data_IF_740426866268
#
_entry.id   IF_740426866268
#
_cell.length_a   1.000
_cell.length_b   1.000
_cell.length_c   1.000
_cell.angle_alpha   90.00
_cell.angle_beta   90.00
_cell.angle_gamma   90.00
#
_symmetry.space_group_name_H-M   'P 1'
#
loop_
_entity.id
_entity.type
_entity.pdbx_description
1 polymer ?
#
# COMPACT_ATOMS: atom_id res chain seq x y z
N UNK A 1 4.34 15.46 4.19
CA UNK A 1 5.60 15.21 4.25
C UNK A 1 6.10 15.13 3.03
N UNK A 2 7.13 14.79 2.34
CA UNK A 2 7.63 14.85 0.81
C UNK A 2 6.91 13.32 0.28
N UNK A 3 7.01 12.77 1.18
CA UNK A 3 6.86 11.15 0.55
C UNK A 3 5.36 10.95 0.17
N UNK A 4 4.44 11.24 1.27
CA UNK A 4 2.67 11.57 1.31
C UNK A 4 2.32 12.37 0.26
N UNK A 5 3.18 13.60 -0.15
CA UNK A 5 2.59 14.73 -1.73
C UNK A 5 3.12 13.85 -2.90
N UNK A 6 4.14 12.97 -2.54
CA UNK A 6 4.41 12.47 -3.90
C UNK A 6 3.22 11.15 -4.13
N UNK A 7 2.90 10.67 -3.19
CA UNK A 7 2.06 9.16 -3.22
C UNK A 7 0.82 9.83 -3.39
N UNK A 8 0.46 11.29 -2.76
CA UNK A 8 -0.93 11.65 -3.21
C UNK A 8 -0.94 12.19 -4.27
N UNK A 9 0.50 12.88 -5.64
CA UNK A 9 0.38 12.70 -6.79
C UNK A 9 0.25 11.96 -7.98
N UNK A 10 0.89 10.84 -7.16
CA UNK A 10 0.81 9.37 -8.13
C UNK A 10 -0.92 8.68 -7.65
N UNK A 11 -1.28 8.96 -6.81
CA UNK A 11 -2.86 8.49 -7.49
C UNK A 11 -3.67 9.72 -7.93
N UNK A 12 -3.34 11.05 -7.81
CA UNK A 12 -4.20 11.72 -8.26
C UNK A 12 -3.84 11.71 -9.76
N UNK A 13 -2.54 11.48 -10.62
CA UNK A 13 -2.55 11.55 -11.54
C UNK A 13 -3.06 9.91 -12.57
N UNK A 14 -3.28 9.11 -11.64
CA UNK A 14 -4.13 8.17 -12.24
C UNK A 14 -5.36 7.79 -12.29
N UNK A 15 -6.03 8.92 -11.49
CA UNK A 15 -7.38 8.72 -11.21
C UNK A 15 -7.92 9.85 -11.68
N UNK A 16 -8.41 10.01 -13.20
CA UNK A 16 -8.96 11.06 -14.13
C UNK A 16 -10.10 12.04 -13.42
N UNK A 17 -10.78 11.11 -12.41
CA UNK A 17 -12.75 11.43 -12.14
C UNK A 17 -12.23 12.43 -11.55
N UNK A 18 -13.52 13.49 -11.28
CA UNK A 18 -13.67 14.60 -10.52
C UNK A 18 -14.04 13.87 -9.03
N UNK A 19 -14.55 13.40 -9.07
CA UNK A 19 -15.34 12.47 -8.16
C UNK A 19 -14.44 11.24 -7.39
N UNK A 20 -13.57 11.48 -6.58
CA UNK A 20 -12.13 10.25 -6.51
C UNK A 20 -12.62 9.87 -5.21
N UNK A 21 -12.86 8.74 -5.19
CA UNK A 21 -12.65 7.70 -3.83
C UNK A 21 -11.96 7.63 -3.23
N UNK A 22 -11.54 7.42 -2.30
CA UNK A 22 -10.01 7.41 -0.98
C UNK A 22 -10.03 6.03 -1.76
N UNK A 23 -8.30 5.83 -1.95
CA UNK A 23 -7.50 4.28 -2.80
C UNK A 23 -7.62 3.51 -1.31
N UNK A 24 -7.75 2.49 -1.55
CA UNK A 24 -7.36 0.73 -0.71
C UNK A 24 -5.99 0.63 -1.77
N UNK A 25 -4.86 0.48 -0.17
CA UNK A 25 -3.49 0.45 -0.68
C UNK A 25 -2.77 -0.56 -0.33
N UNK A 26 -1.95 -1.25 -1.14
CA UNK A 26 -1.19 -2.39 -0.62
C UNK A 26 0.33 -1.22 -0.54
N UNK A 27 1.36 -1.90 0.62
CA UNK A 27 2.24 -1.05 0.79
C UNK A 27 3.35 -2.14 0.76
N UNK A 28 4.00 -2.14 -0.35
CA UNK A 28 4.82 -3.57 -0.74
C UNK A 28 6.17 -3.37 -0.72
N UNK A 29 6.78 -3.18 0.63
CA UNK A 29 8.29 -2.92 0.46
C UNK A 29 9.29 -4.40 -0.45
N UNK A 30 10.26 -4.60 -0.96
CA UNK A 30 10.42 -4.68 -2.11
C UNK A 30 12.09 -5.69 -1.52
N UNK A 31 12.44 -4.39 -1.00
CA UNK A 31 14.15 -4.39 -0.69
C UNK A 31 14.10 -4.40 1.29
N UNK A 32 15.38 -4.71 1.95
CA UNK A 32 15.55 -4.89 3.27
C UNK A 32 14.39 -5.64 3.81
N UNK A 33 13.55 -6.52 3.24
CA UNK A 33 12.73 -7.44 4.44
C UNK A 33 13.16 -8.67 4.66
N UNK A 34 14.38 -8.74 4.79
CA UNK A 34 14.80 -10.38 5.41
C UNK A 34 14.96 -10.12 6.50
N UNK A 35 14.00 -11.77 7.11
CA UNK A 35 13.68 -11.63 8.71
C UNK A 35 12.31 -10.58 9.19
N UNK A 36 11.91 -9.86 7.97
CA UNK A 36 10.10 -9.41 8.10
C UNK A 36 10.84 -7.79 8.46
N UNK A 37 9.39 -7.16 8.56
CA UNK A 37 9.31 -5.79 8.86
C UNK A 37 9.29 -5.90 10.71
N UNK A 38 9.61 -4.81 11.30
CA UNK A 38 9.90 -4.28 12.52
C UNK A 38 8.91 -3.62 12.75
N UNK A 39 8.05 -3.96 13.70
CA UNK A 39 6.51 -3.10 14.50
C UNK A 39 6.62 -1.49 13.94
N UNK A 40 8.02 -1.07 14.27
CA UNK A 40 8.18 0.46 13.51
C UNK A 40 7.80 0.57 12.32
N UNK A 41 9.00 -0.23 11.56
CA UNK A 41 8.63 -0.17 10.01
C UNK A 41 7.54 -0.09 9.28
N UNK A 42 6.57 -1.59 9.85
CA UNK A 42 4.85 -1.73 9.54
C UNK A 42 4.32 -0.33 9.72
N UNK A 43 4.19 0.36 11.03
CA UNK A 43 3.58 1.40 11.22
C UNK A 43 3.78 2.47 10.62
N UNK A 44 5.45 2.82 10.26
CA UNK A 44 5.76 4.11 8.94
C UNK A 44 4.88 4.19 8.14
N UNK A 45 5.22 2.53 7.58
CA UNK A 45 4.66 2.23 6.07
C UNK A 45 2.85 2.49 6.10
N UNK A 46 1.98 2.25 7.29
CA UNK A 46 0.71 2.38 7.40
C UNK A 46 0.64 3.97 7.59
N UNK A 47 1.50 4.47 8.69
CA UNK A 47 1.22 6.35 8.78
C UNK A 47 0.91 7.26 7.31
N UNK A 48 2.06 6.65 6.44
CA UNK A 48 2.57 6.93 5.42
C UNK A 48 1.27 6.94 4.21
N UNK A 49 0.90 5.72 4.21
CA UNK A 49 -0.58 5.27 3.26
C UNK A 49 -1.56 6.34 3.94
N UNK A 50 -1.49 6.15 5.02
CA UNK A 50 -2.88 6.81 5.91
C UNK A 50 -3.23 8.15 5.55
N UNK A 51 -1.91 9.05 5.75
CA UNK A 51 -1.52 10.26 5.69
C UNK A 51 -1.63 10.80 3.92
N UNK A 52 -2.00 9.91 3.26
CA UNK A 52 -2.03 10.41 1.52
C UNK A 52 -3.71 10.25 1.76
N UNK A 53 -4.23 9.39 2.32
CA UNK A 53 -5.53 9.51 2.83
C UNK A 53 -6.34 8.05 1.97
N UNK A 54 -5.55 7.10 2.07
CA UNK A 54 -6.26 5.59 1.98
C UNK A 54 -6.95 5.30 3.11
N UNK A 55 -8.04 4.73 2.28
CA UNK A 55 -9.39 3.95 3.52
C UNK A 55 -9.17 2.45 4.32
N UNK A 56 -7.71 2.03 3.28
CA UNK A 56 -7.74 0.39 3.74
C UNK A 56 -6.13 0.33 3.38
N UNK A 57 -5.48 -0.32 4.27
CA UNK A 57 -3.47 -0.01 4.18
C UNK A 57 -3.78 -1.81 4.80
N UNK A 58 -3.03 -2.43 3.68
CA UNK A 58 -2.43 -3.68 3.39
C UNK A 58 -0.70 -3.78 3.69
N UNK A 59 -0.04 -4.38 4.52
CA UNK A 59 1.46 -4.46 4.06
C UNK A 59 1.50 -5.77 3.97
N UNK A 60 2.85 -5.78 2.65
CA UNK A 60 3.08 -7.10 2.09
C UNK A 60 3.93 -7.12 1.64
N UNK A 61 4.57 -8.15 2.39
CA UNK A 61 6.08 -8.44 2.53
C UNK A 61 6.56 -9.77 2.09
N UNK A 62 5.89 -10.14 0.90
CA UNK A 62 6.00 -11.66 0.51
C UNK A 62 6.13 -11.30 -0.92
N UNK A 63 6.46 -12.79 -1.99
CA UNK A 63 6.50 -12.39 -3.24
C UNK A 63 5.77 -11.21 -3.92
N UNK A 64 7.00 -10.63 -4.77
CA UNK A 64 6.61 -9.50 -5.42
C UNK A 64 4.92 -9.44 -6.20
N UNK A 65 4.31 -8.98 -6.36
CA UNK A 65 2.44 -8.90 -7.00
C UNK A 65 2.82 -8.56 -8.19
N UNK A 66 2.31 -9.30 -9.34
CA UNK A 66 1.97 -9.37 -10.36
C UNK A 66 0.74 -8.69 -10.72
N UNK A 67 0.68 -7.74 -10.80
CA UNK A 67 -0.78 -6.69 -11.02
C UNK A 67 -1.82 -6.79 -11.86
N UNK A 68 -1.29 -7.92 -12.75
CA UNK A 68 -2.26 -8.23 -14.21
C UNK A 68 -3.10 -9.71 -13.53
N UNK A 69 -2.21 -10.32 -12.64
CA UNK A 69 -3.01 -11.61 -12.62
C UNK A 69 -3.79 -11.35 -10.93
N UNK A 70 -3.06 -10.84 -9.60
CA UNK A 70 -3.35 -10.55 -8.40
C UNK A 70 -4.04 -9.46 -8.46
N UNK A 71 -5.46 -9.75 -7.91
CA UNK A 71 -6.82 -8.55 -7.54
C UNK A 71 -6.06 -7.88 -5.87
N UNK A 72 -6.82 -6.87 -4.98
CA UNK A 72 -6.22 -6.22 -4.32
C UNK A 72 -7.45 -7.98 -3.11
N UNK A 73 -8.02 -7.93 -3.55
CA UNK A 73 -9.01 -8.77 -2.43
C UNK A 73 -8.12 -10.26 -2.03
N UNK A 74 -7.84 -10.76 -3.43
CA UNK A 74 -6.92 -11.98 -3.50
C UNK A 74 -5.60 -11.59 -3.05
N UNK A 75 -5.06 -10.25 -2.56
CA UNK A 75 -3.89 -10.29 -1.15
C UNK A 75 -4.08 -10.21 -0.43
N UNK A 76 -5.30 -9.55 0.23
CA UNK A 76 -6.02 -9.32 1.64
C UNK A 76 -6.27 -10.49 2.05
N UNK A 77 -7.16 -11.55 1.26
CA UNK A 77 -7.02 -13.20 1.75
C UNK A 77 -5.93 -13.61 2.10
N UNK A 78 -4.84 -13.66 1.59
CA UNK A 78 -3.54 -14.47 1.96
C UNK A 78 -3.10 -13.87 3.04
N UNK A 79 -2.88 -12.30 3.27
CA UNK A 79 -2.37 -11.85 4.82
C UNK A 79 -3.30 -12.06 5.77
N UNK A 80 -4.46 -12.14 5.58
CA UNK A 80 -5.50 -12.57 6.75
C UNK A 80 -5.09 -13.99 7.03
N UNK A 81 -4.92 -15.00 6.49
CA UNK A 81 -4.53 -16.69 6.99
C UNK A 81 -2.92 -16.77 7.01
N UNK A 82 -2.42 -15.92 7.11
CA UNK A 82 -1.25 -16.21 7.87
C UNK A 82 -1.29 -15.33 9.44
#
# INVERSE_FOLDING_TARGET
MLAEKILQHGIFTLNSSKLRAAPRVIMHQLEKTDGGLSDIEERVLRELASGMGAREVLIHTGSKINVRAQSYDGIKAKIKAT
#
